data_IF_628822260619
#
_entry.id   IF_628822260619
#
_cell.length_a   1.000
_cell.length_b   1.000
_cell.length_c   1.000
_cell.angle_alpha   90.00
_cell.angle_beta   90.00
_cell.angle_gamma   90.00
#
_symmetry.space_group_name_H-M   'P 1'
#
loop_
_entity.id
_entity.type
_entity.pdbx_description
1 polymer ?
#
# COMPACT_ATOMS: atom_id res chain seq x y z
N UNK A 1 3.77 -0.81 9.22
CA UNK A 1 3.10 -0.95 8.03
C UNK A 1 1.87 0.50 8.14
N UNK A 2 2.26 1.07 7.05
CA UNK A 2 1.22 2.35 6.68
C UNK A 2 1.03 2.16 5.39
N UNK A 3 -0.54 2.34 5.22
CA UNK A 3 -0.75 2.78 4.02
C UNK A 3 -0.60 4.51 3.38
N UNK A 4 0.64 4.62 2.93
CA UNK A 4 0.75 6.13 2.31
C UNK A 4 -0.37 6.56 1.43
N UNK A 5 -1.48 7.12 1.49
CA UNK A 5 -2.42 7.94 0.66
C UNK A 5 -2.69 9.19 0.82
N UNK A 6 -1.54 10.27 0.23
CA UNK A 6 -2.23 11.44 -0.27
C UNK A 6 -3.05 12.16 -0.94
N UNK A 7 -3.79 11.02 -1.41
CA UNK A 7 -5.41 11.44 -2.02
C UNK A 7 -6.07 10.30 -2.39
N UNK A 8 -7.46 10.32 -2.61
CA UNK A 8 -8.59 9.24 -3.01
C UNK A 8 -7.75 8.50 -4.10
N UNK A 9 -7.56 9.14 -4.95
CA UNK A 9 -7.01 8.35 -6.29
C UNK A 9 -5.18 7.94 -5.95
N UNK A 10 -5.74 6.44 -6.24
CA UNK A 10 -4.49 5.79 -6.05
C UNK A 10 -3.14 5.96 -7.28
N UNK A 11 -3.21 6.57 -8.37
CA UNK A 11 -2.30 7.06 -9.12
C UNK A 11 -1.65 8.68 -8.94
N UNK A 12 -2.49 9.19 -8.13
CA UNK A 12 -1.99 10.93 -6.91
C UNK A 12 -1.64 10.40 -6.25
N UNK A 13 -1.53 9.06 -5.34
CA UNK A 13 -0.88 8.62 -4.34
C UNK A 13 0.43 8.15 -4.76
N UNK A 14 0.22 7.02 -5.82
CA UNK A 14 1.32 6.35 -6.21
C UNK A 14 2.78 7.66 -6.63
N UNK A 15 2.40 8.40 -7.32
CA UNK A 15 3.01 9.70 -8.03
C UNK A 15 3.90 10.60 -7.00
N UNK A 16 2.88 10.73 -6.17
CA UNK A 16 3.94 11.65 -4.89
C UNK A 16 4.67 10.86 -3.99
N UNK A 17 4.99 9.52 -3.91
CA UNK A 17 6.11 8.83 -3.17
C UNK A 17 7.13 8.97 -3.91
N UNK A 18 8.43 8.77 -3.31
CA UNK A 18 9.97 8.88 -3.72
C UNK A 18 9.92 7.24 -4.22
N UNK A 19 11.02 6.89 -4.76
CA UNK A 19 11.52 5.49 -5.12
C UNK A 19 11.14 4.18 -3.89
N UNK A 20 11.77 4.98 -3.24
CA UNK A 20 12.34 3.76 -1.44
C UNK A 20 10.93 3.80 -0.87
N UNK A 21 10.12 4.67 -1.13
CA UNK A 21 9.02 4.59 0.12
C UNK A 21 7.81 3.97 -0.91
N UNK A 22 7.62 4.19 -1.72
CA UNK A 22 6.94 3.60 -3.25
C UNK A 22 7.33 2.04 -3.49
N UNK A 23 8.67 1.58 -3.40
CA UNK A 23 8.80 0.47 -3.84
C UNK A 23 8.64 -0.50 -2.38
N UNK A 24 8.70 -0.31 -0.98
CA UNK A 24 8.49 -0.51 0.05
C UNK A 24 6.84 -0.30 0.54
N UNK A 25 5.80 0.48 -0.17
CA UNK A 25 4.33 0.22 -0.02
C UNK A 25 3.90 -0.92 -0.79
N UNK A 26 4.48 -1.17 -2.09
CA UNK A 26 4.06 -2.51 -2.67
C UNK A 26 4.04 -3.62 -1.95
N UNK A 27 5.34 -3.53 -1.53
CA UNK A 27 5.43 -4.77 0.07
C UNK A 27 4.68 -5.08 1.44
N UNK A 28 4.46 -3.62 1.38
CA UNK A 28 3.09 -3.98 2.74
C UNK A 28 1.92 -4.06 2.38
N UNK A 29 1.41 -3.28 1.19
CA UNK A 29 0.17 -3.86 0.74
C UNK A 29 -0.26 -5.15 0.46
N UNK A 30 1.04 -5.80 -0.10
CA UNK A 30 1.15 -7.38 -0.43
C UNK A 30 0.74 -8.36 0.44
N UNK A 31 1.58 -7.53 2.05
CA UNK A 31 1.61 -8.57 2.96
C UNK A 31 0.22 -8.17 3.69
N UNK A 32 -0.10 -7.06 3.52
CA UNK A 32 -1.56 -6.70 4.63
C UNK A 32 -3.08 -7.23 3.66
N UNK A 33 -2.73 -7.63 2.26
CA UNK A 33 -3.44 -8.16 1.59
C UNK A 33 -3.86 -9.74 1.84
N UNK A 34 -2.50 -10.01 1.79
CA UNK A 34 -2.62 -11.59 2.73
C UNK A 34 -2.44 -11.73 3.92
N UNK A 35 -2.42 -11.31 4.85
CA UNK A 35 -3.01 -11.36 6.16
C UNK A 35 -4.67 -11.31 6.32
N UNK A 36 -5.82 -10.66 5.38
CA UNK A 36 -6.29 -10.40 5.20
C UNK A 36 -6.99 -11.66 4.90
N UNK A 37 -6.62 -11.98 3.63
CA UNK A 37 -6.68 -13.38 2.77
C UNK A 37 -6.49 -14.96 3.79
N UNK A 38 -5.65 -14.54 4.51
CA UNK A 38 -5.28 -16.06 5.55
C UNK A 38 -6.36 -15.93 6.99
N UNK A 39 -6.81 -14.57 7.38
CA UNK A 39 -7.73 -14.48 8.25
C UNK A 39 -8.95 -14.99 7.67
N UNK A 40 -9.78 -14.31 6.51
CA UNK A 40 -10.89 -15.36 5.56
C UNK A 40 -10.80 -16.89 5.42
N UNK A 41 -9.22 -17.14 5.35
CA UNK A 41 -8.89 -18.89 5.18
C UNK A 41 -9.04 -19.35 3.68
N UNK A 42 -8.52 -18.13 2.85
CA UNK A 42 -8.22 -18.78 1.56
C UNK A 42 -7.70 -18.55 0.87
N UNK A 43 -5.95 -18.28 2.01
CA UNK A 43 -4.73 -18.71 2.24
C UNK A 43 -4.60 -19.36 3.03
N UNK A 44 -3.25 -20.68 3.01
CA UNK A 44 -2.52 -20.46 4.62
C UNK A 44 -1.70 -19.28 4.62
N UNK A 45 -1.75 -18.78 6.25
CA UNK A 45 -0.56 -17.12 6.12
C UNK A 45 -0.95 -17.47 7.72
N UNK A 46 0.08 -16.38 7.74
CA UNK A 46 0.15 -15.95 9.53
C UNK A 46 -0.58 -14.77 9.31
N UNK A 47 -1.52 -14.52 10.79
CA UNK A 47 -2.42 -13.71 11.22
C UNK A 47 -1.77 -12.70 11.91
N UNK A 48 -0.75 -12.86 12.46
CA UNK A 48 0.12 -12.51 13.67
C UNK A 48 -0.41 -10.25 13.18
N UNK A 49 -0.17 -10.05 12.36
CA UNK A 49 -0.70 -8.66 11.97
C UNK A 49 -1.36 -8.02 12.09
N UNK A 50 -2.69 -9.19 12.59
CA UNK A 50 -4.21 -8.59 11.82
C UNK A 50 -4.31 -7.83 13.51
N UNK A 51 -3.62 -7.61 14.56
CA UNK A 51 -3.56 -6.48 15.49
C UNK A 51 -3.14 -5.57 15.36
N UNK A 52 -2.41 -5.17 14.00
CA UNK A 52 -2.00 -4.29 13.32
C UNK A 52 -2.89 -2.97 13.46
N UNK A 53 -2.76 -1.59 13.53
CA UNK A 53 -3.93 -0.66 13.40
C UNK A 53 -4.60 -0.87 12.03
N UNK A 54 -3.82 -0.39 10.94
CA UNK A 54 -3.72 -0.14 9.55
C UNK A 54 -4.82 -1.75 9.15
N UNK A 55 -3.80 -3.11 9.76
CA UNK A 55 -4.29 -4.27 8.88
C UNK A 55 -6.11 -4.71 9.78
N UNK A 56 -6.17 -4.11 10.74
CA UNK A 56 -7.19 -4.19 11.25
C UNK A 56 -8.43 -3.40 10.46
N UNK A 57 -8.09 -2.05 10.13
CA UNK A 57 -8.71 -1.23 9.53
C UNK A 57 -9.02 -2.11 8.09
N UNK A 58 -7.84 -2.78 7.40
CA UNK A 58 -7.94 -3.49 5.93
C UNK A 58 -9.29 -4.21 6.14
N UNK A 59 -9.15 -5.21 7.63
CA UNK A 59 -9.83 -6.45 7.73
C UNK A 59 -10.93 -5.75 7.64
N UNK A 60 -11.87 -5.07 8.37
CA UNK A 60 -12.88 -4.33 8.34
C UNK A 60 -14.23 -5.66 9.03
N UNK A 61 -13.70 -5.79 9.90
CA UNK A 61 -14.29 -6.89 10.85
C UNK A 61 -15.04 -8.26 10.24
N UNK A 62 -14.09 -8.59 9.02
CA UNK A 62 -14.60 -10.02 8.38
C UNK A 62 -15.09 -9.65 6.37
N UNK A 63 -14.96 -8.24 6.49
CA UNK A 63 -15.37 -8.12 4.78
C UNK A 63 -14.27 -6.87 4.33
N UNK A 64 -12.93 -7.63 4.17
CA UNK A 64 -12.15 -6.78 4.04
C UNK A 64 -11.89 -5.88 2.84
N UNK A 65 -11.38 -4.67 2.64
CA UNK A 65 -11.02 -3.95 1.44
C UNK A 65 -9.91 -4.03 0.67
N UNK A 66 -10.14 -5.92 -0.03
CA UNK A 66 -8.75 -5.89 -1.03
C UNK A 66 -9.12 -5.59 -2.11
N UNK A 67 -10.23 -5.19 -2.34
CA UNK A 67 -10.25 -4.83 -4.01
C UNK A 67 -9.55 -3.49 -4.27
N UNK A 68 -10.02 -2.73 -3.28
CA UNK A 68 -9.54 -1.38 -3.47
C UNK A 68 -7.99 -1.25 -2.89
N UNK A 69 -7.59 -2.13 -2.08
CA UNK A 69 -6.16 -2.23 -1.80
C UNK A 69 -5.05 -2.73 -2.80
N UNK A 70 -6.01 -3.81 -3.23
CA UNK A 70 -5.34 -4.35 -4.51
C UNK A 70 -5.30 -3.43 -5.66
N UNK A 71 -6.13 -2.75 -6.33
CA UNK A 71 -6.10 -1.70 -7.13
C UNK A 71 -4.88 -0.40 -7.02
N UNK A 72 -5.22 -0.20 -5.45
CA UNK A 72 -3.84 0.52 -5.27
C UNK A 72 -2.25 0.03 -4.88
N UNK A 73 -2.29 -1.59 -4.74
CA UNK A 73 -0.73 -2.31 -5.36
C UNK A 73 -0.97 -1.93 -6.55
N UNK A 74 -1.16 -2.22 -7.66
CA UNK A 74 -1.23 -1.89 -8.65
C UNK A 74 -0.81 -0.43 -9.13
N UNK A 75 -1.25 0.35 -8.88
CA UNK A 75 -1.06 1.26 -8.99
C UNK A 75 0.18 2.11 -8.71
N UNK A 76 0.60 1.57 -7.30
CA UNK A 76 2.11 1.41 -6.70
C UNK A 76 3.13 1.21 -7.71
N UNK A 77 2.64 0.13 -7.92
CA UNK A 77 3.80 -1.12 -8.71
C UNK A 77 4.02 -0.87 -10.21
N UNK A 78 3.06 -0.16 -10.90
CA UNK A 78 3.19 0.61 -12.34
C UNK A 78 3.96 1.88 -12.33
N UNK A 79 3.98 2.28 -11.16
CA UNK A 79 4.40 3.70 -10.77
C UNK A 79 6.23 3.32 -10.58
N UNK A 80 6.35 2.40 -10.06
CA UNK A 80 7.43 2.14 -9.38
C UNK A 80 8.17 1.14 -10.33
N UNK A 81 7.97 0.22 -11.55
CA UNK A 81 8.38 -0.06 -12.67
C UNK A 81 8.66 1.03 -13.38
N UNK A 82 7.75 1.73 -13.63
CA UNK A 82 7.68 3.49 -14.36
C UNK A 82 9.00 3.99 -14.35
N UNK A 83 9.68 4.22 -13.35
CA UNK A 83 10.53 4.72 -12.69
C UNK A 83 11.86 4.04 -12.34
N UNK A 84 12.08 2.57 -13.28
CA UNK A 84 12.92 1.95 -13.70
C UNK A 84 13.09 0.96 -12.23
N UNK A 85 12.13 0.43 -11.45
CA UNK A 85 12.26 0.00 -10.34
C UNK A 85 12.09 -1.71 -10.91
N UNK A 86 13.32 -2.18 -10.06
CA UNK A 86 12.75 -4.05 -10.36
C UNK A 86 12.27 -5.02 -9.51
N UNK A 87 11.84 -5.60 -10.11
CA UNK A 87 10.48 -6.98 -9.47
C UNK A 87 11.54 -7.92 -9.51
N UNK A 88 11.64 -9.09 -8.75
CA UNK A 88 12.28 -10.41 -8.52
C UNK A 88 11.31 -11.07 -9.30
N UNK A 89 11.99 -12.10 -10.13
CA UNK A 89 10.35 -13.30 -11.06
C UNK A 89 9.90 -14.11 -9.94
N UNK A 90 10.19 -14.21 -8.96
CA UNK A 90 9.59 -14.48 -7.57
C UNK A 90 8.73 -13.74 -7.13
N UNK A 91 8.88 -12.46 -6.82
CA UNK A 91 7.87 -11.49 -6.56
C UNK A 91 6.74 -11.04 -7.42
N UNK A 92 7.22 -11.44 -8.90
CA UNK A 92 6.44 -11.01 -10.17
C UNK A 92 5.05 -12.22 -9.83
N UNK A 93 5.45 -13.19 -9.56
CA UNK A 93 4.48 -14.48 -9.73
C UNK A 93 3.73 -14.49 -8.05
N UNK A 94 4.45 -14.25 -7.65
CA UNK A 94 3.29 -13.82 -6.30
C UNK A 94 2.25 -12.89 -6.49
N UNK A 95 2.69 -11.69 -7.48
CA UNK A 95 1.26 -11.25 -8.03
C UNK A 95 0.64 -11.20 -8.62
N UNK A 96 1.09 -12.23 -9.51
CA UNK A 96 0.39 -13.24 -10.60
C UNK A 96 -0.73 -14.13 -9.74
N UNK A 97 -0.10 -14.60 -8.87
CA UNK A 97 -0.91 -15.48 -7.59
C UNK A 97 -2.24 -14.84 -6.94
N UNK A 98 -1.47 -13.72 -6.64
CA UNK A 98 -2.63 -13.08 -5.91
C UNK A 98 -3.85 -12.26 -6.50
N UNK A 99 -3.27 -11.89 -7.79
CA UNK A 99 -4.66 -11.61 -8.47
C UNK A 99 -5.26 -12.53 -8.76
N UNK A 100 -5.18 -13.69 -9.22
CA UNK A 100 -6.04 -14.56 -9.13
C UNK A 100 -6.60 -15.36 -8.48
N UNK A 101 -6.22 -15.42 -6.56
CA UNK A 101 -6.91 -15.68 -6.07
C UNK A 101 -8.06 -14.52 -5.73
N UNK A 102 -7.43 -13.13 -5.82
CA UNK A 102 -8.25 -11.96 -5.16
C UNK A 102 -9.86 -12.15 -6.54
N UNK A 103 -9.34 -12.74 -7.54
CA UNK A 103 -10.59 -12.33 -8.49
C UNK A 103 -11.38 -13.63 -8.23
N UNK A 104 -10.97 -14.58 -8.08
CA UNK A 104 -11.58 -15.80 -7.70
C UNK A 104 -12.75 -16.01 -6.55
N UNK A 105 -12.29 -14.65 -5.56
CA UNK A 105 -12.87 -14.48 -4.01
C UNK A 105 -13.85 -13.20 -3.83
N UNK A 106 -13.60 -12.67 -4.88
CA UNK A 106 -14.15 -11.33 -4.87
C UNK A 106 -15.45 -10.86 -4.53
N UNK A 107 -16.39 -12.24 -4.49
CA UNK A 107 -17.42 -11.60 -3.87
C UNK A 107 -17.77 -11.99 -2.01
N UNK A 108 -16.21 -12.10 -1.48
CA UNK A 108 -16.40 -12.56 -0.29
C UNK A 108 -15.87 -10.91 0.29
N UNK A 109 -15.18 -9.79 -0.68
CA UNK A 109 -14.71 -8.54 -0.13
C UNK A 109 -15.29 -7.52 -0.50
N UNK A 110 -15.24 -6.33 0.67
CA UNK A 110 -16.35 -5.48 0.31
C UNK A 110 -15.46 -4.57 -1.33
N UNK A 111 -16.67 -3.74 -1.85
CA UNK A 111 -16.93 -3.18 -2.63
C UNK A 111 -16.46 -2.01 -2.59
N UNK A 112 -17.01 -1.40 -1.48
CA UNK A 112 -16.63 -0.09 -1.11
C UNK A 112 -14.78 0.35 -0.89
N UNK A 113 -14.44 1.54 -1.18
CA UNK A 113 -13.36 2.22 -1.26
C UNK A 113 -12.83 1.90 0.41
N UNK A 114 -11.49 1.64 0.31
CA UNK A 114 -11.27 1.75 2.02
C UNK A 114 -10.91 3.24 2.31
N UNK A 115 -11.51 3.05 3.94
CA UNK A 115 -11.53 4.50 4.26
C UNK A 115 -10.28 5.38 4.40
N UNK A 116 -10.13 6.22 4.29
CA UNK A 116 -8.98 7.30 4.64
C UNK A 116 -8.70 6.74 6.05
N UNK A 117 -7.54 6.46 6.36
CA UNK A 117 -6.84 5.97 7.79
C UNK A 117 -5.36 6.28 8.06
N UNK A 118 -5.01 7.17 9.08
CA UNK A 118 -3.83 7.46 9.28
C UNK A 118 -3.60 6.85 10.66
N UNK A 119 -2.65 6.55 10.78
CA UNK A 119 -1.56 5.85 12.40
C UNK A 119 -0.19 6.09 12.20
N UNK A 120 0.24 7.16 13.40
CA UNK A 120 1.63 7.18 13.30
C UNK A 120 1.67 7.68 14.60
N UNK A 121 2.60 6.81 15.59
CA UNK A 121 2.95 6.94 17.00
C UNK A 121 1.65 6.80 18.25
N UNK A 122 1.03 7.80 18.95
CA UNK A 122 -0.43 7.69 19.33
C UNK A 122 -1.64 8.30 18.36
N UNK A 123 -0.96 9.30 17.35
CA UNK A 123 -1.46 9.75 16.56
C UNK A 123 -3.04 8.89 15.68
N UNK A 124 -3.97 9.27 15.64
CA UNK A 124 -5.02 8.03 14.32
C UNK A 124 -5.96 8.81 13.94
N UNK A 125 -6.29 9.42 12.56
CA UNK A 125 -6.89 10.17 11.84
C UNK A 125 -7.51 9.25 11.23
N UNK A 126 -9.11 9.61 10.72
CA UNK A 126 -9.89 9.49 9.91
C UNK A 126 -10.37 10.46 8.81
N UNK A 127 -10.89 10.54 7.40
CA UNK A 127 -11.88 11.23 7.11
C UNK A 127 -10.56 12.10 6.02
N UNK A 128 -11.05 13.33 5.55
CA UNK A 128 -10.06 13.96 4.33
C UNK A 128 -8.27 14.38 5.11
N UNK A 129 -8.51 14.71 6.38
CA UNK A 129 -7.55 15.20 7.29
C UNK A 129 -5.99 14.22 7.02
N UNK A 130 -6.82 12.72 6.98
CA UNK A 130 -6.00 11.59 6.64
C UNK A 130 -4.71 12.20 5.39
N UNK A 131 -5.23 13.18 4.44
CA UNK A 131 -4.24 13.13 3.03
C UNK A 131 -3.33 14.19 3.66
N UNK A 132 -3.42 15.03 4.18
CA UNK A 132 -2.75 16.34 4.66
C UNK A 132 -1.54 15.29 5.46
N UNK A 133 -2.27 14.99 6.35
CA UNK A 133 -1.45 14.18 7.69
C UNK A 133 -0.17 13.14 6.71
N UNK A 134 -0.72 12.59 6.02
CA UNK A 134 0.37 11.97 4.81
C UNK A 134 1.26 12.45 4.52
N UNK A 135 0.84 13.48 3.51
CA UNK A 135 1.88 14.56 3.22
C UNK A 135 2.88 15.59 4.05
N UNK A 136 2.33 15.58 5.09
CA UNK A 136 2.90 16.22 5.83
C UNK A 136 4.29 15.19 6.85
N UNK A 137 3.94 13.49 6.76
CA UNK A 137 4.63 12.82 7.10
C UNK A 137 5.73 12.61 6.23
N UNK A 138 5.55 12.52 5.09
CA UNK A 138 6.23 12.33 4.09
C UNK A 138 7.18 13.21 3.66
N UNK A 139 6.93 14.64 3.56
CA UNK A 139 7.68 15.61 3.66
C UNK A 139 8.47 15.83 5.17
N UNK A 140 8.21 15.51 6.44
CA UNK A 140 9.49 15.35 7.40
C UNK A 140 9.94 14.18 7.31
N UNK A 141 9.92 12.85 6.59
CA UNK A 141 10.53 11.66 6.13
C UNK A 141 11.56 12.20 5.11
N UNK A 142 11.54 13.04 4.13
CA UNK A 142 12.36 13.24 3.52
C UNK A 142 13.43 14.28 3.42
N UNK A 143 13.09 15.00 4.45
CA UNK A 143 13.99 16.06 5.02
C UNK A 143 15.13 15.42 6.07
N UNK A 144 14.47 14.53 6.74
CA UNK A 144 15.71 13.37 7.88
C UNK A 144 16.09 12.06 6.69
N UNK A 145 15.71 12.56 5.25
CA UNK A 145 16.25 11.05 4.81
C UNK A 145 17.45 11.23 4.60
N UNK A 146 18.42 10.31 5.21
CA UNK A 146 20.00 9.81 5.44
C UNK A 146 20.47 8.69 3.80
N UNK A 147 19.00 8.01 3.84
CA UNK A 147 19.31 6.67 2.67
C UNK A 147 19.38 7.52 1.36
N UNK A 148 20.44 7.33 -0.04
CA UNK A 148 19.80 7.54 -1.27
C UNK A 148 19.13 6.86 -1.84
N UNK A 149 18.57 7.56 -2.99
CA UNK A 149 17.09 6.78 -3.47
C UNK A 149 17.77 5.27 -4.29
N UNK A 150 16.83 4.36 -4.35
CA UNK A 150 17.03 2.69 -4.43
C UNK A 150 17.30 2.88 -5.88
N UNK A 151 16.20 3.69 -6.64
CA UNK A 151 16.73 4.10 -8.61
C UNK A 151 17.23 5.25 -8.28
N UNK A 152 18.12 5.77 -9.46
CA UNK A 152 18.85 6.62 -10.07
C UNK A 152 17.77 7.51 -11.30
N UNK A 153 16.54 7.91 -10.01
CA UNK A 153 15.87 8.80 -11.00
C UNK A 153 16.23 10.31 -10.52
N UNK A 154 16.88 11.12 -11.48
CA UNK A 154 17.34 12.19 -11.24
C UNK A 154 16.24 13.12 -11.71
N UNK A 155 15.61 13.87 -10.42
CA UNK A 155 14.73 15.10 -11.03
C UNK A 155 14.94 16.19 -12.07
N UNK A 156 14.64 15.70 -13.04
CA UNK A 156 15.00 17.15 -14.11
C UNK A 156 14.73 17.86 -13.31
N UNK A 157 15.76 19.20 -13.35
CA UNK A 157 15.90 20.39 -12.97
C UNK A 157 14.82 21.17 -13.82
N UNK A 158 13.89 22.13 -13.66
CA UNK A 158 13.17 22.64 -14.70
C UNK A 158 14.51 23.79 -15.38
N UNK A 159 14.19 23.35 -16.69
CA UNK A 159 14.94 24.21 -17.48
C UNK A 159 14.00 25.39 -18.02
#
# INVERSE_FOLDING_TARGET
MQIFRVEADHNISAKYLDNRRLSKQVLELYQIIRVCLAEIKIIEGNTRYLHHPIVKHAYNNGSPFIMDLYQMLIAMDEEHQRRGGKRSAAFKSDLEQLAETITLNQHLFSHESLPPFFVYGDVKLTGDKVYAAYKELLHEKWLNDTISPRCGWQQKSPS
#
